data_IF_098639408300
#
_entry.id   IF_098639408300
#
_cell.length_a   1.000
_cell.length_b   1.000
_cell.length_c   1.000
_cell.angle_alpha   90.00
_cell.angle_beta   90.00
_cell.angle_gamma   90.00
#
_symmetry.space_group_name_H-M   'P 1'
#
loop_
_entity.id
_entity.type
_entity.pdbx_description
1 polymer ?
#
# COMPACT_ATOMS: atom_id res chain seq x y z
N UNK A 1 11.04 -39.77 -20.43
CA UNK A 1 10.90 -38.38 -21.04
C UNK A 1 10.29 -37.80 -20.00
N UNK A 2 11.23 -36.78 -19.33
CA UNK A 2 10.98 -35.89 -18.18
C UNK A 2 10.06 -34.93 -18.24
N UNK A 3 8.92 -34.92 -18.14
CA UNK A 3 7.73 -34.10 -17.76
C UNK A 3 8.09 -32.85 -17.19
N UNK A 4 9.21 -31.69 -18.04
CA UNK A 4 9.42 -30.31 -17.16
C UNK A 4 7.94 -29.98 -17.05
N UNK A 5 7.53 -29.58 -15.71
CA UNK A 5 6.44 -28.54 -15.31
C UNK A 5 6.70 -27.36 -15.34
N UNK A 6 6.32 -26.55 -16.31
CA UNK A 6 6.28 -25.22 -16.72
C UNK A 6 5.46 -24.55 -16.06
N UNK A 7 5.97 -24.10 -14.19
CA UNK A 7 5.16 -23.17 -12.93
C UNK A 7 5.40 -21.47 -13.70
N UNK A 8 4.27 -21.22 -14.94
CA UNK A 8 3.91 -20.19 -14.80
C UNK A 8 3.48 -19.30 -13.60
N UNK A 9 4.35 -18.36 -12.78
CA UNK A 9 3.85 -17.68 -11.91
C UNK A 9 3.53 -16.42 -12.18
N UNK A 10 1.91 -16.05 -12.30
CA UNK A 10 1.30 -14.53 -12.41
C UNK A 10 0.90 -14.52 -11.11
N UNK A 11 2.03 -13.27 -10.58
CA UNK A 11 1.63 -12.91 -9.44
C UNK A 11 0.45 -12.07 -9.72
N UNK A 12 -0.66 -11.71 -9.44
CA UNK A 12 -1.61 -10.75 -9.25
C UNK A 12 -1.12 -9.69 -8.84
N UNK A 13 -1.86 -8.55 -9.47
CA UNK A 13 -1.03 -7.22 -8.87
C UNK A 13 -1.02 -6.60 -7.52
N UNK A 14 -1.50 -7.27 -6.49
CA UNK A 14 -1.70 -7.22 -5.21
C UNK A 14 -0.27 -7.91 -4.42
N UNK A 15 0.18 -9.29 -5.71
CA UNK A 15 1.02 -9.97 -5.08
C UNK A 15 1.81 -9.61 -5.88
N UNK A 16 2.17 -8.37 -6.56
CA UNK A 16 3.65 -8.16 -6.90
C UNK A 16 4.61 -7.85 -5.53
N UNK A 17 3.88 -7.09 -4.72
CA UNK A 17 4.78 -6.97 -3.37
C UNK A 17 4.56 -8.20 -2.18
N UNK A 18 4.69 -9.70 -3.10
CA UNK A 18 4.63 -10.66 -2.13
C UNK A 18 6.29 -10.96 -2.49
N UNK A 19 7.68 -11.06 -1.26
CA UNK A 19 8.29 -12.13 -1.52
C UNK A 19 8.26 -13.21 -1.08
N UNK A 20 8.31 -14.29 -2.56
CA UNK A 20 8.00 -15.45 -2.56
C UNK A 20 9.45 -16.04 -2.88
N UNK A 21 10.43 -15.89 -1.37
CA UNK A 21 11.61 -16.48 -1.63
C UNK A 21 11.79 -17.63 -0.15
N UNK A 22 12.29 -18.86 -0.85
CA UNK A 22 12.52 -19.81 -0.06
C UNK A 22 13.52 -19.61 0.91
N UNK A 23 13.54 -19.76 2.31
CA UNK A 23 14.15 -19.52 3.29
C UNK A 23 15.35 -20.13 3.41
N UNK A 24 15.96 -19.14 4.08
CA UNK A 24 17.34 -20.04 4.70
C UNK A 24 18.17 -19.01 5.49
N UNK A 25 17.38 -19.18 7.01
CA UNK A 25 17.69 -19.15 7.83
C UNK A 25 19.04 -18.35 8.30
N UNK A 26 18.75 -17.51 10.58
CA UNK A 26 19.50 -17.33 10.93
C UNK A 26 20.48 -15.84 11.08
N UNK A 27 19.75 -15.30 11.92
CA UNK A 27 20.05 -15.27 13.58
C UNK A 27 19.58 -14.35 13.77
N UNK A 28 19.18 -14.44 15.04
CA UNK A 28 18.58 -13.81 16.33
C UNK A 28 19.88 -13.18 17.08
N UNK A 29 19.50 -11.86 18.24
CA UNK A 29 19.72 -11.74 19.33
C UNK A 29 19.35 -10.02 20.36
N UNK A 30 18.85 -10.90 21.17
CA UNK A 30 18.11 -9.63 21.75
C UNK A 30 18.54 -8.83 22.74
N UNK A 31 17.62 -7.96 23.08
CA UNK A 31 18.00 -6.94 24.81
C UNK A 31 16.75 -6.45 25.64
N UNK A 32 17.54 -6.77 26.86
CA UNK A 32 16.27 -6.34 27.93
C UNK A 32 16.10 -4.78 28.23
N UNK A 33 15.02 -4.40 28.65
CA UNK A 33 14.18 -3.48 29.51
C UNK A 33 16.15 -2.91 30.67
N UNK A 34 15.46 -1.64 30.83
CA UNK A 34 15.39 -1.11 31.82
C UNK A 34 14.57 0.60 32.14
N UNK A 35 13.78 1.02 33.19
CA UNK A 35 13.85 2.25 33.55
C UNK A 35 12.72 2.20 34.70
N UNK A 36 12.44 2.76 36.03
CA UNK A 36 11.68 2.77 36.84
C UNK A 36 11.79 4.55 37.49
N UNK A 37 10.49 5.48 37.21
CA UNK A 37 10.48 6.88 38.33
C UNK A 37 11.09 7.96 37.91
N UNK A 38 10.37 8.68 38.26
CA UNK A 38 8.65 9.65 38.92
C UNK A 38 8.52 10.55 38.45
N UNK A 39 7.31 10.87 38.66
CA UNK A 39 6.03 12.09 39.22
C UNK A 39 7.04 13.29 39.36
N UNK A 40 6.27 14.54 38.81
CA UNK A 40 4.97 15.00 39.62
C UNK A 40 5.08 16.40 38.77
N UNK A 41 2.98 16.22 38.55
CA UNK A 41 2.25 17.95 38.75
C UNK A 41 2.12 19.05 37.38
N UNK A 42 0.74 18.90 37.12
CA UNK A 42 0.06 20.33 36.48
C UNK A 42 0.21 21.70 37.16
N UNK A 43 -0.09 22.29 36.88
CA UNK A 43 -1.66 23.35 36.78
C UNK A 43 -2.05 23.87 36.33
N UNK A 44 -3.59 23.30 35.91
CA UNK A 44 -4.84 23.59 34.80
C UNK A 44 -4.82 24.83 34.29
N UNK A 45 -5.20 25.47 33.64
CA UNK A 45 -6.42 26.44 32.89
C UNK A 45 -7.00 26.51 32.13
N UNK A 46 -8.52 25.78 32.24
CA UNK A 46 -9.37 25.67 31.18
C UNK A 46 -10.00 26.87 30.85
N UNK A 47 -9.87 27.37 29.34
CA UNK A 47 -10.49 27.96 28.31
C UNK A 47 -11.11 27.22 27.28
N UNK A 48 -12.19 26.69 27.08
CA UNK A 48 -13.28 26.64 26.29
C UNK A 48 -13.58 27.01 25.38
N UNK A 49 -13.46 27.04 24.25
CA UNK A 49 -13.96 27.12 23.06
C UNK A 49 -13.52 26.35 21.71
N UNK A 50 -14.39 25.37 21.82
CA UNK A 50 -14.43 24.50 21.10
C UNK A 50 -14.53 24.44 19.73
N UNK A 51 -13.78 25.21 18.83
CA UNK A 51 -14.30 24.96 17.51
C UNK A 51 -14.24 23.60 16.93
N UNK A 52 -15.67 23.35 16.53
CA UNK A 52 -16.16 21.98 15.57
C UNK A 52 -15.88 22.54 14.78
N UNK A 53 -14.41 22.05 14.20
CA UNK A 53 -13.96 21.31 12.48
C UNK A 53 -14.62 20.63 12.41
N UNK A 54 -15.85 20.69 11.66
CA UNK A 54 -16.31 19.83 10.86
C UNK A 54 -15.90 19.48 10.24
N UNK A 55 -15.39 18.03 10.81
CA UNK A 55 -14.45 17.40 9.53
C UNK A 55 -15.45 16.55 8.60
N UNK A 56 -14.99 16.96 7.45
CA UNK A 56 -15.85 16.59 6.32
C UNK A 56 -15.06 15.46 5.84
N UNK A 57 -16.27 14.77 5.69
CA UNK A 57 -15.97 13.03 5.61
C UNK A 57 -16.34 13.09 4.03
N UNK A 58 -15.46 12.34 3.64
CA UNK A 58 -15.61 12.33 1.83
C UNK A 58 -14.98 10.70 1.60
N UNK A 59 -16.09 10.29 0.63
CA UNK A 59 -15.32 8.89 -0.64
C UNK A 59 -15.45 9.46 -1.54
N UNK A 60 -14.13 8.88 -2.12
CA UNK A 60 -13.00 8.80 -3.38
C UNK A 60 -13.33 7.64 -3.94
N UNK A 61 -13.48 7.33 -5.35
CA UNK A 61 -13.15 6.09 -5.97
C UNK A 61 -12.30 6.32 -7.04
N UNK A 62 -11.66 5.45 -7.13
CA UNK A 62 -10.53 4.97 -8.64
C UNK A 62 -10.97 4.10 -8.89
N UNK A 63 -11.14 3.43 -10.48
CA UNK A 63 -10.85 2.94 -10.90
C UNK A 63 -10.07 2.55 -12.46
N UNK A 64 -9.23 1.50 -12.06
CA UNK A 64 -7.95 1.38 -12.75
C UNK A 64 -8.34 0.50 -13.92
N UNK A 65 -8.04 0.36 -15.24
CA UNK A 65 -8.20 -0.53 -16.59
C UNK A 65 -7.30 -1.37 -16.05
N UNK A 66 -6.82 -2.82 -16.31
CA UNK A 66 -5.62 -3.48 -16.18
C UNK A 66 -5.48 -4.09 -16.82
N UNK A 67 -4.36 -4.77 -17.74
CA UNK A 67 -3.85 -5.17 -18.51
C UNK A 67 -2.41 -5.98 -19.00
N UNK A 68 -2.65 -6.91 -19.33
CA UNK A 68 -1.28 -7.76 -19.29
C UNK A 68 -0.99 -7.54 -20.73
N UNK A 69 0.15 -7.05 -21.20
CA UNK A 69 0.84 -6.06 -22.72
C UNK A 69 -0.30 -5.64 -22.57
N UNK A 70 -0.84 -5.60 -23.95
CA UNK A 70 -2.05 -4.70 -24.48
C UNK A 70 -3.21 -5.37 -24.19
N UNK A 71 -3.23 -6.45 -23.58
CA UNK A 71 -4.64 -7.45 -23.32
C UNK A 71 -5.39 -6.83 -22.18
N UNK A 72 -6.55 -6.70 -22.12
CA UNK A 72 -7.20 -6.40 -20.80
C UNK A 72 -7.70 -7.50 -20.13
N UNK A 73 -7.03 -7.38 -18.86
CA UNK A 73 -7.04 -8.67 -17.93
C UNK A 73 -8.22 -8.39 -16.60
N UNK A 74 -8.79 -7.26 -16.83
CA UNK A 74 -9.55 -7.08 -15.74
C UNK A 74 -9.49 -5.25 -15.39
N UNK A 75 -9.93 -5.35 -13.95
CA UNK A 75 -10.19 -4.13 -13.26
C UNK A 75 -9.44 -3.93 -11.71
N UNK A 76 -9.09 -3.12 -11.09
CA UNK A 76 -8.34 -2.32 -9.67
C UNK A 76 -9.48 -1.71 -9.85
N UNK A 77 -9.68 -1.30 -8.33
CA UNK A 77 -10.71 -0.54 -7.86
C UNK A 77 -10.12 -0.23 -6.54
N UNK A 78 -9.55 1.10 -5.87
CA UNK A 78 -9.85 2.31 -4.89
C UNK A 78 -10.65 2.74 -4.48
N UNK A 79 -11.20 2.71 -2.98
CA UNK A 79 -12.21 3.53 -2.31
C UNK A 79 -11.54 3.84 -1.11
N UNK A 80 -11.37 5.47 -0.36
CA UNK A 80 -10.93 5.99 0.37
C UNK A 80 -12.33 6.33 0.93
N UNK A 81 -12.15 6.04 2.47
CA UNK A 81 -13.66 6.79 2.76
C UNK A 81 -12.51 7.86 4.18
N UNK A 82 -12.63 8.69 3.75
CA UNK A 82 -12.00 10.20 4.75
C UNK A 82 -13.07 9.94 6.10
N UNK A 83 -12.46 10.27 7.45
CA UNK A 83 -12.79 10.45 8.64
C UNK A 83 -11.95 11.51 9.43
N UNK A 84 -12.09 12.52 9.24
CA UNK A 84 -11.08 13.30 9.40
C UNK A 84 -9.61 12.91 8.83
N UNK A 85 -8.57 12.59 10.46
CA UNK A 85 -7.00 12.32 9.83
C UNK A 85 -7.43 10.57 9.67
N UNK A 86 -8.24 10.43 10.27
CA UNK A 86 -8.45 8.90 9.57
C UNK A 86 -9.00 8.34 8.07
N UNK A 87 -8.46 7.26 7.85
CA UNK A 87 -8.74 6.54 6.37
C UNK A 87 -9.42 5.05 6.14
N UNK A 88 -10.38 4.32 5.69
CA UNK A 88 -10.30 2.95 5.58
C UNK A 88 -10.54 3.48 3.90
N UNK A 89 -9.43 2.40 3.75
CA UNK A 89 -9.52 1.93 2.00
C UNK A 89 -9.40 0.89 1.97
N UNK A 90 -10.28 0.56 0.77
CA UNK A 90 -10.86 -0.58 -0.14
C UNK A 90 -10.24 -0.54 -1.28
N UNK A 91 -8.95 -1.72 -1.08
CA UNK A 91 -8.62 -2.34 -2.45
C UNK A 91 -9.43 -3.68 -2.93
N UNK A 92 -9.67 -3.29 -4.67
CA UNK A 92 -10.40 -4.63 -4.47
C UNK A 92 -9.90 -4.86 -6.63
N UNK A 93 -9.25 -6.04 -6.94
CA UNK A 93 -8.46 -6.60 -8.48
C UNK A 93 -9.40 -7.67 -8.54
N UNK A 94 -9.88 -7.63 -10.11
CA UNK A 94 -10.61 -8.54 -10.37
C UNK A 94 -9.93 -8.81 -11.64
N UNK A 95 -9.40 -9.94 -11.95
CA UNK A 95 -8.76 -10.35 -13.37
C UNK A 95 -8.86 -11.64 -13.54
N UNK A 96 -8.80 -11.45 -14.93
CA UNK A 96 -9.46 -12.68 -15.88
C UNK A 96 -8.24 -12.61 -16.74
N UNK A 97 -7.48 -14.22 -17.56
CA UNK A 97 -6.79 -14.21 -18.36
C UNK A 97 -6.92 -15.51 -19.03
N UNK A 98 -7.21 -16.24 -20.33
CA UNK A 98 -7.65 -17.13 -20.97
C UNK A 98 -8.90 -17.98 -19.96
N UNK A 99 -8.45 -19.13 -19.07
CA UNK A 99 -9.54 -19.81 -18.42
C UNK A 99 -9.03 -19.86 -17.00
N UNK A 100 -8.36 -18.55 -16.72
CA UNK A 100 -7.81 -18.37 -14.78
C UNK A 100 -8.37 -17.24 -15.09
N UNK A 101 -8.84 -17.27 -13.05
CA UNK A 101 -9.60 -16.13 -12.71
C UNK A 101 -8.17 -16.15 -11.35
N UNK A 102 -8.13 -14.80 -11.34
CA UNK A 102 -6.83 -13.81 -9.88
C UNK A 102 -7.04 -12.96 -9.57
N UNK A 103 -7.02 -12.77 -8.18
CA UNK A 103 -7.25 -11.26 -7.74
C UNK A 103 -7.60 -11.48 -6.42
N UNK A 104 -8.46 -10.18 -5.28
CA UNK A 104 -7.92 -10.05 -4.02
C UNK A 104 -8.54 -8.89 -3.37
N UNK A 105 -8.90 -8.86 -2.65
CA UNK A 105 -8.93 -7.42 -1.71
C UNK A 105 -8.49 -7.11 -0.26
N UNK A 106 -8.10 -6.07 -0.03
CA UNK A 106 -7.56 -5.92 0.68
C UNK A 106 -8.71 -4.24 1.40
N UNK A 107 -8.83 -4.53 2.67
CA UNK A 107 -9.68 -3.61 3.58
C UNK A 107 -8.41 -2.97 4.18
N UNK A 108 -8.13 -1.49 4.59
CA UNK A 108 -6.77 -1.22 5.36
C UNK A 108 -7.73 -0.37 6.68
N UNK A 109 -7.18 0.02 7.38
CA UNK A 109 -8.20 1.42 8.35
C UNK A 109 -6.45 1.74 8.98
N UNK A 110 -6.51 2.90 8.44
CA UNK A 110 -4.98 4.03 8.29
C UNK A 110 -5.01 5.36 9.29
N UNK A 111 -4.43 5.92 9.77
CA UNK A 111 -4.47 7.04 10.49
C UNK A 111 -3.57 7.80 9.72
N UNK A 112 -3.52 8.95 10.14
CA UNK A 112 -2.70 10.48 10.06
C UNK A 112 -2.22 10.79 11.52
N UNK A 113 -1.08 10.30 11.61
CA UNK A 113 0.14 11.25 12.40
C UNK A 113 0.82 12.56 12.26
N UNK A 114 -0.30 12.78 12.88
CA UNK A 114 0.52 14.87 12.65
C UNK A 114 1.73 15.19 13.04
N UNK A 115 2.25 14.51 13.96
CA UNK A 115 3.51 14.71 14.49
C UNK A 115 4.22 14.53 13.65
N UNK A 116 4.70 12.92 13.25
CA UNK A 116 5.67 12.41 12.37
C UNK A 116 5.29 12.87 11.47
N UNK A 117 4.27 13.71 10.34
CA UNK A 117 4.05 13.79 8.99
C UNK A 117 3.64 12.45 7.84
N UNK A 118 3.25 11.08 8.93
CA UNK A 118 3.31 10.28 7.64
C UNK A 118 1.27 9.44 8.36
N UNK A 119 1.28 8.45 7.34
CA UNK A 119 0.33 7.63 7.84
C UNK A 119 0.71 6.21 8.21
N UNK A 120 0.10 5.82 9.15
CA UNK A 120 0.51 4.59 10.00
C UNK A 120 -0.89 3.49 9.78
N UNK A 121 -0.65 2.27 9.90
CA UNK A 121 -1.66 1.29 9.45
C UNK A 121 -2.13 0.92 10.59
N UNK A 122 -3.21 0.92 11.04
CA UNK A 122 -3.89 -0.38 12.21
C UNK A 122 -4.18 -1.85 12.30
N UNK A 123 -5.12 -1.80 11.39
CA UNK A 123 -5.47 -3.04 10.78
C UNK A 123 -5.56 -2.61 9.45
N UNK A 124 -5.42 -4.36 8.95
CA UNK A 124 -5.84 -4.83 7.58
C UNK A 124 -6.04 -6.21 7.03
N UNK A 125 -7.26 -6.55 6.73
CA UNK A 125 -7.84 -7.37 6.08
C UNK A 125 -7.36 -7.78 4.26
N UNK A 126 -7.00 -8.58 4.48
CA UNK A 126 -6.88 -9.15 3.00
C UNK A 126 -6.79 -10.59 2.22
N UNK A 127 -7.62 -10.65 0.84
CA UNK A 127 -8.04 -11.75 0.28
C UNK A 127 -7.41 -12.10 -0.55
N UNK A 128 -6.76 -13.27 -1.35
CA UNK A 128 -6.43 -13.29 -2.57
C UNK A 128 -6.80 -14.93 -3.21
N UNK A 129 -7.20 -14.93 -4.56
CA UNK A 129 -7.29 -16.07 -5.10
C UNK A 129 -6.66 -16.09 -6.36
N UNK A 130 -6.64 -17.64 -6.99
CA UNK A 130 -5.34 -17.77 -8.10
C UNK A 130 -3.75 -18.36 -7.75
N UNK A 131 -3.11 -17.91 -8.00
CA UNK A 131 -2.06 -18.59 -8.09
C UNK A 131 -1.44 -18.70 -6.19
N UNK A 132 -2.03 -17.93 -5.88
CA UNK A 132 -1.65 -18.21 -3.93
C UNK A 132 -2.76 -17.39 -3.27
N UNK A 133 -3.32 -18.38 -2.52
CA UNK A 133 -4.64 -17.85 -1.50
C UNK A 133 -4.03 -17.72 -0.42
N UNK A 134 -4.54 -16.22 0.18
CA UNK A 134 -4.35 -15.77 1.42
C UNK A 134 -5.40 -15.41 1.80
N UNK A 135 -6.01 -15.34 3.25
CA UNK A 135 -6.74 -14.91 4.18
C UNK A 135 -6.27 -14.23 5.36
N UNK A 136 -5.91 -13.39 5.37
CA UNK A 136 -4.92 -12.68 6.17
C UNK A 136 -5.48 -11.49 6.58
N UNK A 137 -5.44 -11.26 8.09
CA UNK A 137 -5.85 -10.20 8.84
C UNK A 137 -4.60 -9.72 10.07
N UNK A 138 -4.08 -8.52 9.78
CA UNK A 138 -2.87 -7.80 10.54
C UNK A 138 -3.48 -6.46 11.16
N UNK A 139 -3.42 -6.63 12.51
CA UNK A 139 -3.21 -5.22 13.66
C UNK A 139 -2.03 -5.01 14.19
N UNK A 140 -1.38 -3.50 13.74
CA UNK A 140 -0.38 -2.97 14.33
C UNK A 140 -0.62 -2.64 15.31
N UNK A 141 0.86 -2.50 16.17
CA UNK A 141 0.90 -1.61 17.43
C UNK A 141 0.36 0.00 17.34
N UNK A 142 0.69 0.72 18.18
CA UNK A 142 0.36 2.23 18.23
C UNK A 142 1.54 3.26 17.48
N UNK A 143 2.60 2.44 17.31
CA UNK A 143 3.63 3.39 16.83
C UNK A 143 4.01 2.22 15.18
N UNK A 144 3.33 1.54 14.95
CA UNK A 144 3.63 0.54 13.42
C UNK A 144 4.90 -0.15 14.02
N UNK A 145 5.59 -0.12 14.70
CA UNK A 145 6.89 -1.08 14.85
C UNK A 145 6.41 -2.48 15.19
N UNK A 146 5.31 -3.24 15.86
CA UNK A 146 5.03 -4.39 15.78
C UNK A 146 4.24 -4.88 15.16
N UNK A 147 3.61 -6.03 14.23
CA UNK A 147 2.60 -6.30 13.81
C UNK A 147 1.90 -7.99 14.67
N UNK A 148 0.56 -8.11 14.50
CA UNK A 148 -0.03 -9.44 14.89
C UNK A 148 -0.30 -9.96 13.63
N UNK A 149 0.10 -11.03 13.07
CA UNK A 149 -0.59 -11.56 11.66
C UNK A 149 -1.27 -12.88 11.62
N UNK A 150 -2.42 -12.98 11.93
CA UNK A 150 -3.01 -14.31 11.13
C UNK A 150 -3.13 -14.74 10.09
N UNK A 151 -2.83 -15.23 9.35
CA UNK A 151 -2.62 -15.95 7.82
C UNK A 151 -3.03 -17.28 7.83
N UNK A 152 -4.49 -17.42 6.87
CA UNK A 152 -4.56 -18.84 6.80
C UNK A 152 -4.87 -19.47 8.26
N UNK A 153 -5.14 -19.10 9.52
CA UNK A 153 -5.13 -19.53 10.72
C UNK A 153 -3.98 -19.77 11.67
N UNK A 154 -2.56 -19.48 10.55
CA UNK A 154 -1.38 -19.82 10.98
C UNK A 154 -1.17 -18.25 11.90
N UNK A 155 -0.20 -18.04 12.99
CA UNK A 155 -0.08 -16.76 13.77
C UNK A 155 1.46 -16.60 13.56
N UNK A 156 1.57 -15.11 13.56
CA UNK A 156 3.11 -15.21 13.39
C UNK A 156 3.44 -13.69 14.10
N UNK A 157 3.97 -12.71 14.63
CA UNK A 157 4.32 -11.96 14.98
C UNK A 157 5.64 -11.26 14.58
N UNK A 158 5.82 -9.95 13.91
CA UNK A 158 7.17 -8.67 13.02
C UNK A 158 7.22 -7.89 13.93
N UNK A 159 8.29 -7.62 14.07
CA UNK A 159 8.85 -6.36 14.24
C UNK A 159 10.11 -5.04 13.76
N UNK A 160 9.59 -3.97 13.82
CA UNK A 160 11.12 -3.36 13.03
C UNK A 160 11.22 -1.91 13.75
N UNK A 161 12.28 -2.10 14.34
CA UNK A 161 13.28 -0.83 15.04
C UNK A 161 13.34 0.76 14.02
N UNK A 162 13.57 0.13 12.79
CA UNK A 162 13.78 1.38 12.08
C UNK A 162 13.02 2.22 11.61
N UNK A 163 12.03 1.75 11.28
CA UNK A 163 10.54 2.41 10.70
C UNK A 163 9.38 1.80 11.12
N UNK A 164 7.86 1.97 11.11
CA UNK A 164 6.74 1.64 11.33
C UNK A 164 6.53 0.94 9.94
N UNK A 165 6.01 -0.36 10.47
CA UNK A 165 5.68 -1.55 9.50
C UNK A 165 4.01 -0.81 8.75
N UNK A 166 3.96 -1.00 7.55
CA UNK A 166 2.78 -0.39 6.93
C UNK A 166 2.52 -1.52 6.11
N UNK A 167 1.24 -1.39 5.75
CA UNK A 167 0.51 -1.69 4.29
C UNK A 167 0.35 -1.37 3.01
N UNK A 168 0.31 -2.04 1.73
CA UNK A 168 -0.08 -1.84 0.71
C UNK A 168 -0.47 -0.24 0.41
N UNK A 169 -2.07 -0.45 0.81
CA UNK A 169 -3.00 1.13 0.78
C UNK A 169 -2.07 2.40 1.67
N UNK A 170 -1.43 2.08 2.61
CA UNK A 170 -0.68 3.12 3.13
C UNK A 170 0.45 3.24 2.78
N UNK A 171 1.24 2.64 2.05
CA UNK A 171 2.19 3.01 1.11
C UNK A 171 2.22 4.42 -0.27
N UNK A 172 0.77 3.48 -0.73
CA UNK A 172 0.46 4.64 -1.49
C UNK A 172 -0.40 5.99 -1.32
N UNK A 173 -0.86 6.31 -0.41
CA UNK A 173 -1.40 7.28 0.86
C UNK A 173 -0.15 8.25 1.16
N UNK A 174 0.89 7.49 1.35
CA UNK A 174 2.00 8.34 2.03
C UNK A 174 2.69 8.92 0.80
N UNK A 175 2.96 8.28 -0.14
CA UNK A 175 3.30 9.01 -1.64
C UNK A 175 2.70 10.16 -2.18
N UNK A 176 1.46 9.79 -2.78
CA UNK A 176 0.45 11.04 -2.47
C UNK A 176 1.14 12.06 -1.78
N UNK A 177 0.68 12.04 -0.59
CA UNK A 177 1.15 13.20 0.77
C UNK A 177 2.56 13.55 0.66
N UNK A 178 3.56 12.75 0.51
CA UNK A 178 4.84 13.15 0.52
C UNK A 178 5.29 13.94 -1.45
N UNK A 179 4.57 13.51 -2.21
CA UNK A 179 4.92 14.45 -3.17
C UNK A 179 3.94 15.81 -3.19
N UNK A 180 2.94 16.20 -2.52
CA UNK A 180 2.25 17.71 -2.47
C UNK A 180 3.82 17.88 -1.06
N UNK A 181 4.38 17.57 -0.36
CA UNK A 181 5.28 18.03 0.27
C UNK A 181 6.66 18.42 -0.57
N UNK A 182 6.54 17.94 -1.63
CA UNK A 182 7.88 17.92 -2.56
C UNK A 182 8.90 16.80 -2.09
N UNK A 183 8.98 15.97 -1.65
CA UNK A 183 9.60 14.44 -1.39
C UNK A 183 9.67 14.15 -3.01
N UNK A 184 10.99 13.67 -2.83
CA UNK A 184 11.37 12.53 -3.90
C UNK A 184 12.24 11.37 -3.80
N UNK A 185 12.18 10.98 -2.44
CA UNK A 185 12.87 9.48 -1.88
C UNK A 185 11.51 9.42 -1.09
N UNK A 186 11.54 7.96 -1.01
CA UNK A 186 10.39 6.57 -0.32
C UNK A 186 10.82 5.46 0.03
N UNK A 187 11.04 5.64 1.72
CA UNK A 187 11.61 4.01 1.90
C UNK A 187 10.11 3.84 2.66
N UNK A 188 9.91 2.24 2.83
CA UNK A 188 8.66 1.91 3.38
C UNK A 188 8.83 -0.10 4.14
N UNK A 189 8.25 -0.57 5.05
CA UNK A 189 8.43 -1.33 5.18
C UNK A 189 7.42 -2.38 5.39
N UNK A 190 6.73 -2.78 4.73
CA UNK A 190 5.25 -3.64 4.42
C UNK A 190 5.10 -5.02 4.90
N UNK A 191 4.18 -5.33 5.47
CA UNK A 191 4.30 -6.19 6.05
C UNK A 191 3.21 -7.24 4.45
N UNK A 192 4.03 -8.14 4.61
CA UNK A 192 3.44 -9.63 3.56
C UNK A 192 2.66 -10.41 4.56
N UNK A 193 2.62 -11.53 3.90
CA UNK A 193 2.14 -12.86 4.18
C UNK A 193 3.02 -13.84 5.55
N UNK A 194 4.26 -13.46 5.50
CA UNK A 194 5.68 -14.25 5.23
C UNK A 194 6.97 -13.38 5.94
N UNK A 195 6.66 -12.04 6.08
CA UNK A 195 7.88 -11.72 6.29
C UNK A 195 7.66 -9.97 6.29
N UNK A 196 8.14 -9.04 7.03
CA UNK A 196 8.33 -7.28 6.72
C UNK A 196 9.27 -7.09 5.32
N UNK A 197 8.67 -6.63 4.26
CA UNK A 197 9.86 -6.25 2.99
C UNK A 197 9.94 -5.16 2.89
N UNK A 198 11.13 -4.97 2.55
CA UNK A 198 11.79 -3.58 2.21
C UNK A 198 11.51 -3.25 0.98
N UNK A 199 11.07 -1.42 0.39
CA UNK A 199 10.85 -0.38 -0.44
C UNK A 199 11.05 0.37 -0.44
N UNK A 200 12.04 0.74 -1.91
CA UNK A 200 12.19 2.00 -1.89
C UNK A 200 11.83 2.74 -3.24
N UNK A 201 10.90 3.99 -3.13
CA UNK A 201 11.07 4.70 -4.27
C UNK A 201 11.22 5.80 -3.99
N UNK A 202 11.69 6.43 -5.73
CA UNK A 202 12.35 7.71 -6.14
C UNK A 202 10.84 8.42 -7.20
N UNK A 203 11.25 9.68 -7.12
CA UNK A 203 10.75 10.39 -7.99
C UNK A 203 12.04 10.81 -9.35
N UNK A 204 11.95 9.96 -10.71
CA UNK A 204 12.81 10.34 -11.24
C UNK A 204 12.42 11.78 -12.07
N UNK A 205 11.40 11.96 -11.86
CA UNK A 205 10.97 13.43 -12.55
C UNK A 205 9.57 13.63 -12.83
N UNK A 206 8.65 14.92 -13.60
CA UNK A 206 7.66 14.98 -14.15
C UNK A 206 7.71 14.99 -15.55
N UNK A 207 6.90 14.54 -15.96
CA UNK A 207 6.38 14.41 -17.27
C UNK A 207 5.01 14.30 -17.72
N UNK A 208 4.59 14.39 -19.12
CA UNK A 208 3.23 14.83 -19.70
C UNK A 208 2.79 12.74 -20.10
N UNK A 209 1.66 12.54 -19.64
CA UNK A 209 1.08 11.10 -19.88
C UNK A 209 0.41 11.32 -20.93
N UNK A 210 0.01 10.67 -21.78
CA UNK A 210 -1.37 10.25 -22.15
C UNK A 210 -1.94 9.49 -21.66
N UNK A 211 -3.65 10.01 -21.24
CA UNK A 211 -4.23 9.37 -20.11
C UNK A 211 -6.21 8.82 -20.87
N UNK A 212 -6.89 8.32 -20.51
CA UNK A 212 -8.39 8.45 -20.92
C UNK A 212 -8.72 10.03 -20.73
N UNK A 213 -8.35 10.66 -19.54
CA UNK A 213 -8.70 12.01 -18.76
C UNK A 213 -7.60 13.11 -19.82
N UNK A 214 -7.50 12.45 -21.07
CA UNK A 214 -6.42 13.82 -21.60
C UNK A 214 -4.48 13.59 -21.18
N UNK A 215 -4.17 14.36 -21.94
CA UNK A 215 -2.89 14.21 -21.38
C UNK A 215 -2.74 15.10 -20.13
N UNK A 216 -2.03 14.18 -18.74
CA UNK A 216 -1.79 14.68 -17.57
C UNK A 216 -0.17 14.92 -17.68
N UNK A 217 0.47 16.17 -16.80
CA UNK A 217 1.14 16.17 -15.93
C UNK A 217 1.00 15.20 -15.19
N UNK A 218 2.53 14.34 -14.18
CA UNK A 218 2.19 13.37 -14.01
C UNK A 218 3.92 12.91 -12.93
N UNK A 219 4.08 12.90 -11.49
CA UNK A 219 5.42 12.55 -11.04
C UNK A 219 5.85 11.39 -11.53
N UNK A 220 7.15 10.84 -12.53
CA UNK A 220 7.23 9.35 -12.45
C UNK A 220 8.03 8.89 -11.29
N UNK A 221 7.92 7.78 -10.55
CA UNK A 221 7.71 7.03 -9.49
C UNK A 221 8.22 5.93 -10.03
N UNK A 222 9.38 5.81 -9.70
CA UNK A 222 9.98 3.89 -10.12
C UNK A 222 10.47 3.47 -8.46
N UNK A 223 10.03 2.13 -8.22
CA UNK A 223 10.43 1.06 -7.44
C UNK A 223 12.53 1.25 -7.66
N UNK A 224 13.28 1.25 -6.41
CA UNK A 224 14.47 1.15 -6.87
C UNK A 224 15.23 -0.05 -6.03
N UNK A 225 15.86 -0.13 -6.13
CA UNK A 225 17.26 -1.12 -5.57
C UNK A 225 16.18 -2.72 -5.62
N UNK A 226 15.70 -3.59 -6.53
CA UNK A 226 14.76 -4.11 -6.98
C UNK A 226 15.61 -4.73 -8.64
N UNK A 227 16.54 -6.13 -8.62
CA UNK A 227 17.31 -6.24 -10.01
C UNK A 227 16.29 -7.03 -10.46
N UNK A 228 15.08 -7.84 -10.33
CA UNK A 228 14.91 -9.09 -11.15
C UNK A 228 12.94 -8.29 -11.37
N UNK A 229 12.90 -6.97 -11.19
CA UNK A 229 11.08 -6.60 -11.65
C UNK A 229 11.92 -4.91 -11.49
N UNK A 230 11.06 -4.07 -12.75
CA UNK A 230 10.65 -3.08 -12.50
C UNK A 230 9.20 -2.68 -11.91
N UNK A 231 8.99 -1.62 -11.31
CA UNK A 231 7.93 -1.30 -11.30
C UNK A 231 7.96 0.78 -11.29
N UNK A 232 6.92 0.85 -12.62
CA UNK A 232 6.93 2.46 -12.55
C UNK A 232 5.32 2.61 -12.14
N UNK A 233 5.22 4.13 -11.41
CA UNK A 233 3.57 4.59 -11.35
C UNK A 233 4.04 5.71 -11.07
N UNK A 234 2.70 6.38 -12.12
CA UNK A 234 2.61 7.93 -12.71
C UNK A 234 1.74 8.51 -11.55
N UNK A 235 1.88 9.77 -10.58
CA UNK A 235 1.09 10.14 -10.00
C UNK A 235 0.94 11.50 -10.23
N UNK A 236 -0.86 12.21 -10.64
CA UNK A 236 -0.96 13.67 -11.35
C UNK A 236 -1.56 13.99 -10.19
N UNK A 237 -1.07 15.19 -10.38
CA UNK A 237 -1.12 16.60 -9.41
C UNK A 237 -3.09 17.03 -9.63
N UNK A 238 -3.70 16.83 -10.68
CA UNK A 238 -4.93 16.44 -10.91
C UNK A 238 -5.85 16.14 -9.97
N UNK A 239 -5.36 14.77 -9.48
CA UNK A 239 -6.40 14.17 -8.87
C UNK A 239 -5.85 13.93 -7.35
N UNK A 240 -4.80 14.82 -6.88
CA UNK A 240 -4.55 14.93 -5.50
C UNK A 240 -3.07 14.13 -5.69
N UNK A 241 -1.94 14.02 -6.20
CA UNK A 241 -1.57 13.16 -6.36
C UNK A 241 -1.41 11.66 -6.07
N UNK A 242 -2.72 11.15 -6.71
CA UNK A 242 -3.37 9.90 -7.07
C UNK A 242 -2.56 9.10 -8.08
N UNK A 243 -2.15 7.95 -7.55
CA UNK A 243 -1.65 7.04 -8.52
C UNK A 243 -2.96 7.21 -10.00
N UNK A 244 -2.22 7.11 -11.30
CA UNK A 244 -3.30 7.61 -12.34
C UNK A 244 -2.89 6.49 -13.66
N UNK A 245 -1.79 6.00 -13.50
CA UNK A 245 -0.91 4.75 -14.12
C UNK A 245 0.21 4.09 -13.53
N UNK A 246 0.31 2.35 -13.88
CA UNK A 246 1.92 1.83 -13.62
C UNK A 246 1.98 0.68 -14.60
N UNK A 247 2.81 0.31 -14.71
CA UNK A 247 3.88 -0.44 -14.94
C UNK A 247 4.83 -1.43 -14.44
N UNK A 248 4.27 -2.75 -14.75
CA UNK A 248 4.86 -3.70 -13.77
C UNK A 248 5.56 -4.18 -14.44
N UNK A 249 6.86 -5.17 -14.34
CA UNK A 249 7.43 -5.91 -15.31
C UNK A 249 8.46 -6.99 -14.74
N UNK A 250 8.15 -8.26 -14.50
CA UNK A 250 9.08 -9.62 -13.92
C UNK A 250 9.01 -11.03 -14.64
N UNK A 251 10.23 -10.94 -15.49
CA UNK A 251 10.06 -12.23 -16.31
C UNK A 251 9.39 -11.82 -17.03
N UNK A 252 7.99 -13.13 -17.58
CA UNK A 252 7.00 -13.08 -18.30
C UNK A 252 5.98 -11.95 -18.28
N UNK A 253 5.82 -11.71 -16.79
CA UNK A 253 4.92 -10.53 -16.25
C UNK A 253 5.27 -9.54 -16.63
N UNK A 254 3.88 -9.00 -17.51
CA UNK A 254 3.96 -7.56 -17.92
C UNK A 254 2.65 -7.00 -17.52
N UNK A 255 2.83 -6.15 -16.82
CA UNK A 255 1.07 -5.71 -16.16
C UNK A 255 1.32 -4.63 -16.14
N UNK A 256 0.31 -3.91 -16.62
CA UNK A 256 0.28 -2.09 -17.10
C UNK A 256 -1.24 -1.97 -16.43
N UNK A 257 -1.50 -0.54 -15.70
CA UNK A 257 -2.94 -0.37 -15.66
C UNK A 257 -3.14 1.44 -15.77
N UNK A 258 -3.75 1.44 -15.91
CA UNK A 258 -4.38 3.49 -16.46
C UNK A 258 -5.64 3.55 -15.57
N UNK A 259 -6.09 4.80 -14.59
CA UNK A 259 -7.23 5.36 -14.25
C UNK A 259 -8.40 5.50 -15.25
N UNK A 260 -9.13 4.96 -15.57
CA UNK A 260 -10.57 5.05 -16.30
C UNK A 260 -11.18 5.58 -15.52
N UNK A 261 -11.86 5.65 -14.33
CA UNK A 261 -13.01 6.47 -13.90
C UNK A 261 -12.35 6.88 -12.50
N UNK A 262 -13.46 8.49 -12.11
CA UNK A 262 -12.69 8.90 -10.59
C UNK A 262 -13.61 9.25 -10.49
N UNK A 263 -14.20 8.74 -9.13
CA UNK A 263 -15.83 9.89 -7.97
C UNK A 263 -14.99 10.49 -7.35
N UNK A 264 -15.86 11.71 -6.60
CA UNK A 264 -15.25 11.88 -5.42
C UNK A 264 -16.86 12.59 -5.10
N UNK A 265 -17.11 12.35 -3.45
CA UNK A 265 -18.34 12.15 -3.10
C UNK A 265 -18.48 13.12 -1.20
N UNK A 266 -18.92 13.99 -1.03
CA UNK A 266 -18.75 14.89 0.67
C UNK A 266 -19.68 13.94 1.04
N UNK A 267 -19.73 13.87 2.67
CA UNK A 267 -20.63 12.89 2.89
C UNK A 267 -21.59 14.58 3.78
N UNK A 268 -22.64 14.67 3.82
CA UNK A 268 -23.01 15.67 5.18
C UNK A 268 -23.22 14.82 6.00
#
# INVERSE_FOLDING_TARGET
MTKTRFTLLFSGLFLLFTNTLIANELNSVPTEQVTKGSTVSTPTTNANEAIATNVLDTKNRYVYQVNYKSISIGKMTQEYHWTGKDVEVNSVADFSFLYFSFGGSQKSDIDWDEQQKLFLSRSFFRQSVGFSVVDMTVNFDKDGRKTHVVNNGEKAEYTNDSAPIVDFNTITLQISEGLKAGQIDFEFYMQTSTSVAHYFFKVVGKEKIKTKFGELEAYRVEQVRKNDRTFIAWFAPTFENQMVKFHYKRKVLDINGELIEHNNTKLQ
#
